data_IF_195733149832
#
_entry.id   IF_195733149832
#
_cell.length_a   1.000
_cell.length_b   1.000
_cell.length_c   1.000
_cell.angle_alpha   90.00
_cell.angle_beta   90.00
_cell.angle_gamma   90.00
#
_symmetry.space_group_name_H-M   'P 1'
#
loop_
_entity.id
_entity.type
_entity.pdbx_description
1 polymer ?
#
# COMPACT_ATOMS: atom_id res chain seq x y z
N UNK A 1 2.92 -6.41 -12.77
CA UNK A 1 2.18 -4.77 -12.13
C UNK A 1 1.32 -4.50 -11.40
N UNK A 2 1.06 -3.86 -10.63
CA UNK A 2 -0.01 -3.14 -10.08
C UNK A 2 -0.43 -1.44 -10.51
N UNK A 3 -1.71 -1.67 -11.22
CA UNK A 3 -2.34 0.12 -10.96
C UNK A 3 -3.21 0.24 -9.93
N UNK A 4 -2.65 1.30 -9.33
CA UNK A 4 -3.34 2.01 -8.64
C UNK A 4 -3.41 3.36 -9.04
N UNK A 5 -4.81 4.33 -8.92
CA UNK A 5 -5.09 5.76 -9.06
C UNK A 5 -5.64 6.07 -7.79
N UNK A 6 -4.38 7.13 -6.98
CA UNK A 6 -5.14 7.79 -5.57
C UNK A 6 -4.92 9.44 -6.06
N UNK A 7 -5.89 9.78 -5.34
CA UNK A 7 -6.65 11.04 -5.50
C UNK A 7 -6.48 11.61 -3.89
N UNK A 8 -5.90 12.69 -4.02
CA UNK A 8 -6.02 13.68 -2.61
C UNK A 8 -7.05 15.25 -2.85
N UNK A 9 -8.22 15.18 -2.35
CA UNK A 9 -8.89 16.34 -2.56
C UNK A 9 -9.35 16.61 -1.45
N UNK A 10 -8.09 17.99 -0.38
CA UNK A 10 -7.99 18.16 0.46
C UNK A 10 -8.91 19.32 0.89
N UNK A 11 -9.51 20.30 -0.11
CA UNK A 11 -10.67 21.16 0.19
C UNK A 11 -11.77 20.25 0.81
N UNK A 12 -11.99 19.42 0.06
CA UNK A 12 -13.28 18.17 -0.01
C UNK A 12 -12.87 17.69 1.14
N UNK A 13 -11.89 16.90 1.75
CA UNK A 13 -11.23 16.37 2.85
C UNK A 13 -11.98 14.52 2.34
N UNK A 14 -11.57 14.40 0.74
CA UNK A 14 -11.81 13.12 0.43
C UNK A 14 -10.27 12.30 -0.18
N UNK A 15 -10.17 11.34 -0.35
CA UNK A 15 -9.17 10.22 -0.35
C UNK A 15 -9.71 9.78 -1.36
N UNK A 16 -9.83 9.43 -2.75
CA UNK A 16 -10.15 8.64 -3.37
C UNK A 16 -9.16 7.22 -4.04
N UNK A 17 -9.35 5.92 -3.79
CA UNK A 17 -8.36 5.10 -4.10
C UNK A 17 -9.31 3.93 -4.85
N UNK A 18 -8.51 3.86 -6.44
CA UNK A 18 -8.74 2.47 -6.82
C UNK A 18 -7.64 1.89 -7.09
N UNK A 19 -7.76 0.56 -7.22
CA UNK A 19 -7.03 -0.71 -8.15
C UNK A 19 -7.24 -1.62 -9.02
N UNK A 20 -6.89 -1.90 -9.74
CA UNK A 20 -6.93 -3.00 -10.47
C UNK A 20 -7.32 -4.59 -9.62
N UNK A 21 -7.50 -5.41 -9.90
CA UNK A 21 -7.28 -6.94 -9.36
C UNK A 21 -6.06 -7.83 -9.65
N UNK A 22 -5.98 -7.26 -11.12
CA UNK A 22 -5.03 -8.55 -11.64
C UNK A 22 -3.88 -8.43 -11.04
N UNK A 23 -3.43 -10.06 -10.79
CA UNK A 23 -1.77 -10.27 -10.21
C UNK A 23 -1.32 -10.69 -11.38
N UNK A 24 -0.21 -10.47 -12.26
CA UNK A 24 0.78 -11.16 -12.86
C UNK A 24 2.00 -11.46 -12.85
N UNK A 25 2.10 -12.80 -12.65
CA UNK A 25 3.81 -13.66 -12.76
C UNK A 25 4.39 -13.54 -13.86
N UNK A 26 5.44 -13.14 -13.98
CA UNK A 26 6.47 -13.26 -15.03
C UNK A 26 7.84 -14.38 -14.90
N UNK A 27 7.87 -14.49 -16.56
CA UNK A 27 9.43 -14.88 -15.94
C UNK A 27 10.39 -14.00 -16.11
N UNK A 28 11.85 -14.39 -16.36
CA UNK A 28 12.83 -13.74 -16.20
C UNK A 28 13.39 -12.80 -17.66
N UNK A 29 12.43 -12.81 -18.48
CA UNK A 29 12.21 -12.35 -20.07
C UNK A 29 11.37 -11.27 -19.39
N UNK A 30 10.44 -10.71 -18.85
CA UNK A 30 9.91 -10.22 -18.72
C UNK A 30 8.32 -10.99 -19.36
N UNK A 31 7.60 -12.18 -19.70
CA UNK A 31 6.75 -12.91 -20.13
C UNK A 31 5.89 -13.33 -19.05
N UNK A 32 4.38 -12.48 -19.29
CA UNK A 32 3.52 -12.89 -18.18
C UNK A 32 3.02 -14.71 -18.34
N UNK A 33 3.55 -15.55 -17.05
CA UNK A 33 3.19 -17.07 -16.97
C UNK A 33 2.02 -17.31 -16.68
N UNK A 34 1.09 -16.25 -15.81
CA UNK A 34 0.00 -16.38 -14.82
C UNK A 34 -0.42 -15.07 -14.30
N UNK A 35 -1.80 -15.13 -14.29
CA UNK A 35 -2.89 -13.94 -13.79
C UNK A 35 -3.77 -14.20 -12.40
N UNK A 36 -3.57 -13.95 -11.64
CA UNK A 36 -4.62 -14.07 -9.99
C UNK A 36 -5.58 -12.99 -10.02
N UNK A 37 -6.36 -13.03 -9.89
CA UNK A 37 -7.64 -11.93 -9.13
C UNK A 37 -7.04 -11.95 -7.89
N UNK A 38 -6.75 -10.79 -6.97
CA UNK A 38 -6.42 -10.56 -5.73
C UNK A 38 -6.55 -9.55 -5.76
N UNK A 39 -7.16 -9.08 -4.01
CA UNK A 39 -7.39 -7.36 -3.11
C UNK A 39 -5.87 -6.84 -3.26
N UNK A 40 -5.82 -5.41 -3.48
CA UNK A 40 -4.76 -4.83 -3.77
C UNK A 40 -4.76 -3.36 -2.55
N UNK A 41 -6.30 -3.01 -2.41
CA UNK A 41 -6.24 -2.33 -1.28
C UNK A 41 -6.88 -3.27 0.10
N UNK A 42 -6.28 -3.04 0.66
CA UNK A 42 -6.80 -3.22 2.80
C UNK A 42 -6.95 -1.66 3.20
N UNK A 43 -8.18 -2.07 4.05
CA UNK A 43 -8.85 -1.12 5.03
C UNK A 43 -9.17 -1.11 6.07
N UNK A 44 -9.41 0.14 7.17
CA UNK A 44 -9.91 -0.28 8.57
C UNK A 44 -10.58 1.04 8.65
N UNK A 45 -11.18 1.37 9.91
CA UNK A 45 -11.94 2.34 10.42
C UNK A 45 -11.32 3.96 9.77
N UNK A 46 -9.88 3.72 10.52
CA UNK A 46 -9.21 5.21 10.21
C UNK A 46 -8.05 5.20 9.17
N UNK A 47 -8.16 4.37 7.83
CA UNK A 47 -6.96 3.53 6.90
C UNK A 47 -7.72 2.78 5.99
N UNK A 48 -6.67 3.07 4.74
CA UNK A 48 -6.66 2.64 3.56
C UNK A 48 -5.26 2.24 3.18
N UNK A 49 -4.49 1.21 2.64
CA UNK A 49 -3.53 0.68 2.53
C UNK A 49 -3.65 -0.22 1.19
N UNK A 50 -2.77 0.39 -0.70
CA UNK A 50 -2.70 -0.05 -1.20
C UNK A 50 -1.25 -0.59 -1.75
N UNK A 51 -1.19 -2.12 -1.88
CA UNK A 51 -0.15 -2.33 -2.31
C UNK A 51 0.61 -2.37 -3.63
N UNK A 52 1.72 -2.12 -3.87
CA UNK A 52 2.56 -2.04 -5.17
C UNK A 52 3.71 -3.39 -4.82
N UNK A 53 4.08 -4.00 -5.93
CA UNK A 53 5.17 -4.98 -5.54
C UNK A 53 4.36 -6.68 -5.75
N UNK A 54 5.85 -7.52 -5.61
CA UNK A 54 5.46 -8.76 -5.39
C UNK A 54 4.41 -9.84 -4.35
N UNK A 55 4.27 -11.23 -4.91
CA UNK A 55 2.36 -11.52 -4.31
C UNK A 55 2.71 -11.66 -2.59
N UNK A 56 0.96 -11.95 -2.99
CA UNK A 56 -0.15 -11.42 -1.54
C UNK A 56 0.40 -12.22 -0.60
N UNK A 57 1.01 -12.84 -0.31
CA UNK A 57 1.80 -14.07 0.25
C UNK A 57 2.09 -13.29 1.46
N UNK A 58 3.44 -12.54 1.75
CA UNK A 58 3.69 -11.81 2.47
C UNK A 58 2.80 -10.52 2.85
N UNK A 59 2.66 -10.12 2.16
CA UNK A 59 1.75 -8.62 2.51
C UNK A 59 0.41 -9.46 3.15
N UNK A 60 -0.40 -10.16 3.13
CA UNK A 60 -0.96 -11.09 3.64
C UNK A 60 -0.58 -11.11 5.02
N UNK A 61 0.26 -11.96 5.78
CA UNK A 61 1.43 -12.02 6.60
C UNK A 61 1.95 -10.56 7.21
N UNK A 62 2.31 -9.76 6.87
CA UNK A 62 1.98 -7.91 7.19
C UNK A 62 0.61 -7.71 7.56
N UNK A 63 -0.18 -7.82 6.67
CA UNK A 63 -1.89 -7.38 7.10
C UNK A 63 -2.12 -8.66 8.67
N UNK A 64 -2.19 -9.56 8.93
CA UNK A 64 -2.47 -10.05 9.75
C UNK A 64 -1.65 -10.05 10.91
N UNK A 65 -0.16 -10.09 10.91
CA UNK A 65 0.43 -9.76 11.85
C UNK A 65 0.53 -8.16 13.28
N UNK A 66 -0.41 -7.44 11.77
CA UNK A 66 -0.85 -6.04 11.70
C UNK A 66 -2.39 -5.92 12.65
N UNK A 67 -2.61 -7.19 12.69
CA UNK A 67 -4.30 -7.70 13.28
C UNK A 67 -5.04 -6.65 12.30
N UNK A 68 -4.76 -7.02 11.25
CA UNK A 68 -5.94 -6.73 9.91
C UNK A 68 -6.75 -8.37 10.00
N UNK A 69 -8.42 -7.90 10.29
CA UNK A 69 -9.23 -8.70 10.46
C UNK A 69 -10.47 -8.29 8.96
N UNK A 70 -10.92 -9.23 8.01
CA UNK A 70 -11.70 -8.97 6.76
C UNK A 70 -12.77 -8.70 7.85
N UNK A 71 -13.60 -8.65 8.95
CA UNK A 71 -14.74 -8.78 9.13
C UNK A 71 -15.00 -7.42 10.09
N UNK A 72 -13.96 -6.44 10.64
CA UNK A 72 -13.96 -5.41 10.83
C UNK A 72 -13.82 -4.94 12.35
N UNK A 73 -13.30 -5.71 12.75
CA UNK A 73 -12.95 -5.66 14.28
C UNK A 73 -11.74 -5.55 14.32
N UNK A 74 -10.75 -4.56 13.72
CA UNK A 74 -9.41 -3.80 13.21
C UNK A 74 -9.19 -3.53 14.97
N UNK A 75 -7.56 -3.86 14.86
CA UNK A 75 -6.81 -3.98 16.19
C UNK A 75 -6.70 -2.52 16.35
N UNK A 76 -6.46 -1.94 17.82
CA UNK A 76 -6.27 -0.61 18.66
C UNK A 76 -4.60 -0.88 18.04
N UNK A 77 -4.11 -1.71 17.64
CA UNK A 77 -2.60 -1.73 17.74
C UNK A 77 -1.84 -1.18 16.52
N UNK A 78 -3.43 -1.71 15.34
CA UNK A 78 -2.99 -1.61 13.77
C UNK A 78 -2.80 -0.05 13.68
N UNK A 79 -3.98 1.14 14.15
CA UNK A 79 -4.00 2.44 14.16
C UNK A 79 -3.10 3.16 15.02
N UNK A 80 -2.45 2.24 16.28
CA UNK A 80 -1.14 3.00 16.93
C UNK A 80 0.13 2.94 16.26
N UNK A 81 0.22 1.63 15.56
CA UNK A 81 1.12 1.47 14.25
C UNK A 81 1.45 2.52 13.30
N UNK A 82 0.54 2.77 12.50
CA UNK A 82 0.25 3.80 11.29
C UNK A 82 0.52 4.82 12.14
N UNK A 83 0.04 5.48 13.44
CA UNK A 83 -0.14 6.98 13.74
C UNK A 83 1.69 6.88 14.29
N UNK A 84 2.06 5.89 14.82
CA UNK A 84 3.24 5.75 15.10
C UNK A 84 4.75 6.16 13.46
N UNK A 85 4.19 5.32 12.68
CA UNK A 85 5.01 5.27 11.21
C UNK A 85 4.65 6.77 10.63
N UNK A 86 3.66 7.35 10.49
CA UNK A 86 3.45 9.25 9.99
C UNK A 86 4.01 10.06 11.09
N UNK A 87 4.58 9.78 12.41
CA UNK A 87 4.87 10.29 13.08
C UNK A 87 6.37 10.78 13.00
N UNK A 88 6.89 9.34 12.90
CA UNK A 88 8.52 9.22 12.68
C UNK A 88 8.86 8.96 11.08
N UNK A 89 8.17 8.94 9.73
CA UNK A 89 8.46 9.33 8.86
C UNK A 89 8.82 7.81 8.36
N UNK A 90 8.21 7.07 8.97
CA UNK A 90 9.13 5.43 8.70
C UNK A 90 8.17 4.14 9.26
N UNK A 91 8.08 3.48 8.34
CA UNK A 91 6.86 2.04 8.72
C UNK A 91 8.09 0.85 9.11
N UNK A 92 8.35 0.60 10.20
CA UNK A 92 9.35 -0.63 10.24
C UNK A 92 8.80 -1.62 9.98
N UNK A 93 7.30 -2.00 10.12
CA UNK A 93 7.18 -3.74 10.14
C UNK A 93 7.17 -3.67 8.07
N UNK A 94 7.25 -2.28 6.87
CA UNK A 94 7.36 -2.81 5.63
C UNK A 94 8.70 -2.93 5.60
N UNK A 95 9.68 -2.31 6.31
CA UNK A 95 11.15 -2.26 5.95
C UNK A 95 11.35 -3.98 6.34
N UNK A 96 11.32 -3.97 7.42
CA UNK A 96 11.33 -6.12 8.09
C UNK A 96 10.60 -6.90 6.98
N UNK A 97 9.67 -6.50 6.33
CA UNK A 97 8.56 -7.12 5.28
C UNK A 97 9.86 -7.55 3.79
N UNK A 98 10.27 -6.74 3.59
CA UNK A 98 11.31 -6.41 2.55
C UNK A 98 12.36 -6.84 2.83
N UNK A 99 13.19 -6.85 3.71
CA UNK A 99 14.27 -7.43 4.17
C UNK A 99 14.45 -8.57 4.41
N UNK A 100 13.06 -9.25 4.79
CA UNK A 100 13.30 -10.80 4.55
C UNK A 100 12.54 -11.31 3.25
N UNK A 101 12.19 -10.41 2.06
CA UNK A 101 12.14 -10.43 0.70
C UNK A 101 13.19 -10.58 0.35
N UNK A 102 14.45 -9.77 0.29
CA UNK A 102 15.80 -9.41 -0.03
C UNK A 102 16.58 -10.40 0.40
N UNK A 103 16.49 -11.23 1.39
CA UNK A 103 16.96 -12.48 2.40
C UNK A 103 16.74 -13.90 1.37
N UNK A 104 15.21 -13.88 0.83
CA UNK A 104 14.78 -15.15 -0.15
C UNK A 104 15.49 -14.63 -1.50
N UNK A 105 16.52 -14.00 -1.57
CA UNK A 105 16.31 -13.11 -3.22
C UNK A 105 15.65 -12.65 -4.19
N UNK A 106 14.59 -11.62 -3.73
CA UNK A 106 13.75 -11.24 -4.32
C UNK A 106 13.93 -9.97 -4.80
N UNK A 107 14.07 -9.60 -6.24
CA UNK A 107 15.24 -7.81 -6.25
C UNK A 107 14.49 -6.86 -6.30
N UNK A 108 15.25 -5.51 -6.08
CA UNK A 108 14.89 -4.52 -5.39
C UNK A 108 13.39 -4.12 -5.92
N UNK A 109 13.37 -4.39 -7.59
CA UNK A 109 11.96 -4.19 -8.30
C UNK A 109 10.82 -4.76 -7.94
N UNK A 110 10.65 -6.22 -7.32
CA UNK A 110 9.95 -6.85 -6.64
C UNK A 110 9.45 -6.42 -5.02
N UNK A 111 10.41 -6.03 -4.47
CA UNK A 111 9.95 -5.33 -3.07
C UNK A 111 8.32 -4.40 -2.87
N UNK A 112 8.10 -4.35 -2.31
CA UNK A 112 6.68 -3.77 -1.88
C UNK A 112 6.87 -2.42 -1.52
N UNK A 113 6.21 -2.01 -1.97
CA UNK A 113 5.77 -0.09 -1.41
C UNK A 113 4.25 0.23 -1.36
N UNK A 114 4.09 1.19 -0.86
CA UNK A 114 2.55 1.26 -0.91
C UNK A 114 2.01 2.69 -0.51
N UNK A 115 0.50 2.89 -0.92
CA UNK A 115 -0.14 4.47 -0.67
C UNK A 115 -0.92 3.62 0.76
N UNK A 116 -0.68 4.87 1.70
CA UNK A 116 -1.27 5.00 2.80
C UNK A 116 -2.32 6.11 2.84
N UNK A 117 -3.56 6.04 3.17
CA UNK A 117 -4.75 7.04 3.25
C UNK A 117 -4.85 6.57 4.81
N UNK A 118 -4.85 7.71 5.63
CA UNK A 118 -5.90 8.29 6.50
C UNK A 118 -6.35 9.32 7.32
N UNK A 119 -7.73 8.78 7.85
CA UNK A 119 -8.60 9.72 8.68
C UNK A 119 -7.99 10.73 10.19
N UNK A 120 -6.95 10.01 10.86
CA UNK A 120 -6.15 9.88 12.01
C UNK A 120 -5.13 10.10 12.43
N UNK A 121 -4.21 10.85 12.66
CA UNK A 121 -4.47 11.91 13.44
C UNK A 121 -5.17 13.48 13.15
N UNK A 122 -4.85 13.44 11.31
CA UNK A 122 -5.28 14.12 10.53
C UNK A 122 -5.49 13.88 9.29
N UNK A 123 -5.90 14.05 8.23
CA UNK A 123 -6.43 13.74 6.69
C UNK A 123 -5.05 13.83 6.30
N UNK A 124 -4.72 12.66 5.47
CA UNK A 124 -3.59 12.53 4.44
C UNK A 124 -3.40 11.48 3.92
N UNK A 125 -2.48 11.43 2.98
CA UNK A 125 -1.91 10.51 2.01
C UNK A 125 -0.85 10.39 1.41
N UNK A 126 0.15 9.63 1.99
CA UNK A 126 0.90 8.83 1.91
C UNK A 126 1.77 7.61 0.87
N UNK A 127 3.15 8.11 0.46
CA UNK A 127 3.68 6.74 0.10
C UNK A 127 4.83 6.55 0.98
N UNK A 128 4.75 5.05 1.29
CA UNK A 128 5.51 3.97 1.83
C UNK A 128 6.53 3.27 1.10
N UNK A 129 8.25 3.68 0.91
CA UNK A 129 8.67 3.23 0.00
C UNK A 129 8.83 2.33 -0.14
N UNK A 130 9.68 0.82 -0.76
CA UNK A 130 10.38 -0.04 -0.38
C UNK A 130 11.51 -0.08 1.01
N UNK A 131 12.13 0.53 1.69
CA UNK A 131 12.72 0.95 2.72
C UNK A 131 11.47 1.14 4.28
N UNK A 132 10.85 1.47 3.83
CA UNK A 132 9.36 1.65 4.78
C UNK A 132 9.71 3.22 4.97
N UNK A 133 10.52 4.23 4.49
CA UNK A 133 9.82 5.42 4.83
C UNK A 133 8.73 6.09 4.23
N UNK A 134 8.30 7.24 5.12
CA UNK A 134 7.34 7.79 4.78
C UNK A 134 7.09 9.18 4.24
N UNK A 135 6.47 9.25 3.47
CA UNK A 135 6.51 10.48 2.48
C UNK A 135 5.10 11.11 2.29
N UNK A 136 4.45 11.78 2.45
CA UNK A 136 3.28 12.84 1.90
C UNK A 136 2.99 12.40 0.31
N UNK A 137 2.54 11.93 0.01
CA UNK A 137 2.10 11.30 -1.35
C UNK A 137 2.14 12.64 -2.54
N UNK A 138 2.49 12.92 -3.96
CA UNK A 138 2.00 13.64 -4.25
C UNK A 138 0.77 14.46 -4.93
N UNK A 139 0.38 15.21 -4.67
CA UNK A 139 -1.10 15.82 -4.70
C UNK A 139 -1.15 15.83 -6.55
N UNK A 140 -2.12 15.05 -6.60
CA UNK A 140 -2.35 15.03 -8.58
C UNK A 140 -3.05 16.25 -9.04
N UNK A 141 -3.30 17.46 -8.22
CA UNK A 141 -3.57 18.73 -8.65
C UNK A 141 -3.10 18.63 -10.15
N UNK A 142 -1.97 17.89 -10.57
CA UNK A 142 -1.26 17.93 -11.94
C UNK A 142 -2.23 16.92 -13.20
N UNK A 143 -2.53 16.31 -12.30
CA UNK A 143 -3.50 15.07 -13.26
C UNK A 143 -4.76 15.87 -13.87
N UNK A 144 -4.46 16.25 -15.18
CA UNK A 144 -5.89 17.00 -15.66
C UNK A 144 -6.89 15.80 -16.01
N UNK A 145 -8.33 15.89 -15.03
CA UNK A 145 -8.80 15.48 -14.88
C UNK A 145 -9.97 14.99 -15.88
N UNK A 146 -9.03 14.95 -17.88
CA UNK A 146 -10.10 14.87 -19.04
C UNK A 146 -9.73 13.38 -19.11
N UNK A 147 -9.00 12.21 -18.14
CA UNK A 147 -8.54 10.92 -19.05
C UNK A 147 -8.88 10.11 -17.73
N UNK A 148 -10.09 10.16 -16.61
CA UNK A 148 -10.95 9.08 -15.82
C UNK A 148 -11.87 8.70 -16.75
N UNK A 149 -11.92 7.93 -17.55
CA UNK A 149 -13.15 7.68 -18.23
C UNK A 149 -13.48 5.82 -17.87
#
# INVERSE_FOLDING_TARGET
MTTSVNLWLPEYKIILMTSDTQWGTYDTDEKLISTECARKIYYGNSWAMAVNGSSGFDVQKLYKSLGYVPSGRHSKKFEQTIQMAIKNERFEEINRLNMDASRRGEEMRDMHSFILAVNRPEMGLYEVDEFGNVKPAKSTNDIPIKHII
#
